data_IF_386419179915
#
_entry.id   IF_386419179915
#
_cell.length_a   1.000
_cell.length_b   1.000
_cell.length_c   1.000
_cell.angle_alpha   90.00
_cell.angle_beta   90.00
_cell.angle_gamma   90.00
#
_symmetry.space_group_name_H-M   'P 1'
#
loop_
_entity.id
_entity.type
_entity.pdbx_description
1 polymer ?
#
# COMPACT_ATOMS: atom_id res chain seq x y z
N UNK A 1 -3.99 -5.65 -6.29
CA UNK A 1 -2.92 -6.07 -5.68
C UNK A 1 -2.62 -4.33 -5.47
N UNK A 2 -1.89 -3.92 -3.89
CA UNK A 2 -1.48 -3.27 -3.34
C UNK A 2 -0.21 -3.27 -2.84
N UNK A 3 0.73 -2.33 -2.82
CA UNK A 3 2.24 -2.23 -3.08
C UNK A 3 2.75 -1.40 -2.12
N UNK A 4 3.17 -1.12 -1.02
CA UNK A 4 3.79 -0.16 -0.22
C UNK A 4 5.08 -0.25 -0.37
N UNK A 5 5.72 1.22 -0.73
CA UNK A 5 7.16 1.09 -0.61
C UNK A 5 7.68 1.91 0.37
N UNK A 6 8.83 2.17 0.95
CA UNK A 6 9.77 3.21 1.13
C UNK A 6 9.76 4.10 0.17
N UNK A 7 10.18 4.97 0.35
CA UNK A 7 10.76 6.86 -0.84
C UNK A 7 12.02 5.72 -1.19
N UNK A 8 12.71 4.94 -1.02
CA UNK A 8 13.78 4.91 -1.23
C UNK A 8 13.18 3.22 -2.38
N UNK A 9 12.27 2.81 -2.57
CA UNK A 9 11.90 1.51 -3.63
C UNK A 9 11.52 0.01 -2.85
N UNK A 10 12.09 0.42 -1.05
CA UNK A 10 11.60 -1.15 -0.14
C UNK A 10 10.40 -1.45 -0.48
N UNK A 11 10.42 -2.34 -0.88
CA UNK A 11 9.38 -2.99 -0.67
C UNK A 11 9.02 -3.33 1.13
N UNK A 12 7.59 -2.54 1.64
CA UNK A 12 6.98 -2.95 3.04
C UNK A 12 6.09 -3.74 3.00
N UNK A 13 4.93 -3.97 2.30
CA UNK A 13 4.39 -4.73 2.63
C UNK A 13 3.36 -4.71 1.17
N UNK A 14 2.50 -5.77 1.22
CA UNK A 14 1.28 -6.14 -0.05
C UNK A 14 0.27 -6.59 0.44
N UNK A 15 -0.65 -5.69 0.02
CA UNK A 15 -2.21 -6.42 0.47
C UNK A 15 -3.38 -6.69 -0.88
N UNK A 16 -4.05 -7.59 -0.90
CA UNK A 16 -4.68 -8.46 -1.96
C UNK A 16 -6.34 -7.58 -1.17
N UNK A 17 -6.59 -6.53 -2.56
CA UNK A 17 -8.20 -6.33 -2.69
C UNK A 17 -8.76 -7.07 -3.72
N UNK A 18 -9.89 -7.88 -3.49
CA UNK A 18 -10.50 -8.32 -4.00
C UNK A 18 -11.89 -8.43 -3.83
N UNK A 19 -12.31 -6.97 -4.21
CA UNK A 19 -13.75 -6.72 -3.68
C UNK A 19 -14.55 -6.26 -4.78
N UNK A 20 -15.52 -6.27 -5.33
CA UNK A 20 -16.51 -5.30 -6.23
C UNK A 20 -16.27 -3.87 -6.14
N UNK A 21 -16.38 -3.52 -7.48
CA UNK A 21 -15.86 -1.71 -8.03
C UNK A 21 -16.63 -0.97 -6.91
N UNK A 22 -17.83 -1.08 -6.07
CA UNK A 22 -18.69 -0.17 -5.58
C UNK A 22 -18.11 -0.34 -4.01
N UNK A 23 -17.14 -1.07 -4.06
CA UNK A 23 -15.93 -0.89 -2.83
C UNK A 23 -14.11 -1.07 -2.91
N UNK A 24 -13.92 0.25 -3.37
CA UNK A 24 -12.39 0.28 -3.17
C UNK A 24 -11.15 0.73 -2.02
N UNK A 25 -11.76 0.36 -0.92
CA UNK A 25 -11.73 0.17 0.37
C UNK A 25 -10.55 -0.37 0.50
N UNK A 26 -9.28 -0.47 1.59
CA UNK A 26 -8.43 -1.59 1.84
C UNK A 26 -7.98 -0.90 2.61
N UNK A 27 -8.14 -1.84 4.02
CA UNK A 27 -7.58 -1.25 5.29
C UNK A 27 -5.94 -2.30 5.46
N UNK A 28 -4.97 -1.23 6.24
CA UNK A 28 -3.66 -1.63 6.66
C UNK A 28 -3.19 -1.66 7.85
N UNK A 29 -2.76 -2.97 8.69
CA UNK A 29 -2.98 -3.08 10.33
C UNK A 29 -1.58 -2.10 10.32
N UNK A 30 -0.93 -1.60 9.56
CA UNK A 30 0.56 -0.72 9.31
C UNK A 30 1.77 -1.90 9.73
N UNK A 31 1.59 -2.76 10.04
CA UNK A 31 3.11 -3.45 9.94
C UNK A 31 3.51 -3.90 8.39
N UNK A 32 5.04 -4.23 8.97
CA UNK A 32 5.33 -4.48 7.18
C UNK A 32 5.20 -6.12 7.17
N UNK A 33 5.52 -6.99 6.05
CA UNK A 33 5.64 -7.71 5.85
C UNK A 33 5.77 -8.77 6.45
N UNK A 34 7.17 -8.65 7.23
CA UNK A 34 7.93 -9.19 8.86
C UNK A 34 6.70 -8.46 9.69
N UNK A 35 5.89 -8.37 9.93
CA UNK A 35 5.21 -7.82 10.80
C UNK A 35 5.73 -6.73 12.16
N UNK A 36 6.64 -6.28 11.60
CA UNK A 36 7.45 -5.51 12.38
C UNK A 36 6.47 -3.72 12.06
N UNK A 37 6.00 -2.83 13.12
CA UNK A 37 5.78 -1.18 13.06
C UNK A 37 6.40 -0.89 11.77
N UNK A 38 5.89 0.14 11.47
CA UNK A 38 6.53 1.25 9.98
C UNK A 38 7.27 2.65 10.84
N UNK A 39 7.76 2.72 10.64
CA UNK A 39 8.46 4.39 10.96
C UNK A 39 7.52 5.25 10.89
N UNK A 40 7.25 6.20 11.33
CA UNK A 40 6.70 7.78 10.69
C UNK A 40 7.44 7.83 9.45
N UNK A 41 7.29 8.71 8.50
CA UNK A 41 7.55 9.52 7.49
C UNK A 41 6.60 8.81 5.78
N UNK A 42 7.37 9.58 4.82
CA UNK A 42 6.80 9.14 3.61
C UNK A 42 6.71 7.73 3.10
N UNK A 43 5.53 7.01 2.33
CA UNK A 43 5.34 6.18 1.51
C UNK A 43 4.78 6.46 0.49
N UNK A 44 4.86 5.20 -0.26
CA UNK A 44 4.50 5.48 -1.54
C UNK A 44 3.22 4.09 -1.93
N UNK A 45 2.23 4.15 -2.42
CA UNK A 45 1.24 3.35 -2.69
C UNK A 45 0.91 2.85 -4.20
N UNK A 46 1.38 0.95 -4.61
CA UNK A 46 1.49 1.41 -6.30
C UNK A 46 -0.08 -0.13 -6.39
N UNK A 47 -1.03 0.68 -6.79
CA UNK A 47 -2.13 0.00 -6.70
C UNK A 47 -2.35 -0.60 -8.03
N UNK A 48 -2.12 -2.24 -8.93
CA UNK A 48 -2.35 -2.94 -9.64
C UNK A 48 -3.86 -3.36 -9.73
N UNK A 49 -4.44 -2.72 -10.97
CA UNK A 49 -6.32 -3.44 -11.10
C UNK A 49 -5.57 -4.56 -12.58
N UNK A 50 -5.58 -5.16 -12.62
CA UNK A 50 -5.18 -6.13 -14.09
C UNK A 50 -6.26 -6.06 -15.19
N UNK A 51 -5.77 -5.86 -16.49
CA UNK A 51 -6.94 -5.14 -17.45
C UNK A 51 -7.10 -4.22 -17.56
N UNK A 52 -7.27 -3.32 -15.91
CA UNK A 52 -8.10 -1.71 -15.76
C UNK A 52 -6.95 -0.81 -15.88
N UNK A 53 -5.48 -0.96 -15.47
CA UNK A 53 -4.74 -0.21 -15.32
C UNK A 53 -3.85 0.36 -13.91
N UNK A 54 -2.72 0.83 -13.74
CA UNK A 54 -2.12 1.10 -12.60
C UNK A 54 -2.37 2.26 -11.84
N UNK A 55 -2.36 2.85 -10.39
CA UNK A 55 -2.08 4.15 -9.72
C UNK A 55 -0.87 3.99 -8.68
N UNK A 56 0.29 5.02 -9.14
CA UNK A 56 0.93 5.32 -7.96
C UNK A 56 0.70 6.44 -7.23
N UNK A 57 0.63 6.54 -6.22
CA UNK A 57 0.47 7.68 -5.10
C UNK A 57 1.61 7.60 -3.79
N UNK A 58 1.34 8.93 -3.13
CA UNK A 58 2.17 8.60 -1.66
C UNK A 58 1.32 9.71 -0.97
N UNK A 59 1.80 9.02 0.50
CA UNK A 59 0.95 8.94 1.95
C UNK A 59 2.07 9.28 2.77
N UNK A 60 1.51 9.97 4.02
CA UNK A 60 2.56 10.24 5.64
C UNK A 60 1.68 9.54 5.99
N UNK A 61 2.76 9.24 7.08
CA UNK A 61 2.36 8.68 8.49
C UNK A 61 3.30 9.41 9.51
N UNK A 62 2.48 10.01 10.46
CA UNK A 62 2.50 11.21 11.29
C UNK A 62 1.91 10.88 12.64
N UNK A 63 2.94 10.98 13.69
CA UNK A 63 2.67 10.67 14.89
C UNK A 63 1.42 11.87 15.72
#
# INVERSE_FOLDING_TARGET
MIKIFTVRGYLVDELIHDTGIEDGSESWDMLSKDGMEIAYGVYIYHVEAPGLGEKVGKFAVIK
#
